data_IF_600651930637
#
_entry.id   IF_600651930637
#
_cell.length_a   1.000
_cell.length_b   1.000
_cell.length_c   1.000
_cell.angle_alpha   90.00
_cell.angle_beta   90.00
_cell.angle_gamma   90.00
#
_symmetry.space_group_name_H-M   'P 1'
#
loop_
_entity.id
_entity.type
_entity.pdbx_description
1 polymer ?
#
# COMPACT_ATOMS: atom_id res chain seq x y z
N UNK A 1 -4.25 5.92 -4.58
CA UNK A 1 -3.43 4.98 -3.95
C UNK A 1 -4.12 3.27 -3.67
N UNK A 2 -5.36 3.30 -3.37
CA UNK A 2 -5.86 2.32 -3.37
C UNK A 2 -6.49 1.19 -4.40
N UNK A 3 -6.07 1.89 -5.81
CA UNK A 3 -6.47 1.45 -6.82
C UNK A 3 -4.75 0.38 -7.58
N UNK A 4 -3.99 1.24 -6.66
CA UNK A 4 -2.37 0.93 -7.02
C UNK A 4 -2.26 0.05 -6.16
N UNK A 5 -2.62 -0.55 -5.07
CA UNK A 5 -2.69 -1.34 -4.13
C UNK A 5 -3.29 -2.75 -4.63
N UNK A 6 -4.27 -2.51 -5.06
CA UNK A 6 -5.28 -3.93 -6.00
C UNK A 6 -4.39 -4.52 -7.22
N UNK A 7 -3.89 -3.38 -7.81
CA UNK A 7 -2.98 -3.73 -8.88
C UNK A 7 -1.61 -4.56 -8.45
N UNK A 8 -0.89 -4.01 -7.28
CA UNK A 8 -0.05 -4.72 -6.85
C UNK A 8 -0.39 -6.21 -6.38
N UNK A 9 -1.58 -6.41 -5.46
CA UNK A 9 -1.94 -7.12 -5.06
C UNK A 9 -2.01 -8.73 -6.21
N UNK A 10 -3.08 -7.78 -7.56
CA UNK A 10 -3.31 -8.99 -7.91
C UNK A 10 -2.08 -9.26 -9.21
N UNK A 11 -1.39 -8.65 -9.35
CA UNK A 11 0.31 -8.79 -10.17
C UNK A 11 1.13 -9.39 -9.08
N UNK A 12 1.24 -9.65 -7.79
CA UNK A 12 1.82 -10.50 -7.29
C UNK A 12 0.80 -12.26 -7.23
N UNK A 13 -0.19 -12.26 -7.41
CA UNK A 13 -1.33 -13.38 -7.41
C UNK A 13 -0.64 -14.27 -8.79
N UNK A 14 -1.17 -12.72 -9.76
CA UNK A 14 -0.45 -13.97 -11.15
C UNK A 14 1.03 -13.99 -11.11
N UNK A 15 1.64 -13.38 -10.57
CA UNK A 15 3.22 -14.16 -10.79
C UNK A 15 3.35 -14.92 -10.19
N UNK A 16 2.97 -15.44 -8.87
CA UNK A 16 2.67 -17.05 -7.86
C UNK A 16 2.05 -17.51 -8.99
N UNK A 17 1.04 -17.60 -9.80
CA UNK A 17 0.38 -18.29 -10.31
C UNK A 17 1.43 -19.24 -11.68
N UNK A 18 2.34 -17.94 -12.40
CA UNK A 18 2.92 -18.19 -13.34
C UNK A 18 4.50 -18.80 -12.72
N UNK A 19 5.03 -18.48 -11.50
CA UNK A 19 5.97 -19.56 -11.15
C UNK A 19 5.83 -20.98 -10.37
N UNK A 20 4.38 -21.09 -9.71
CA UNK A 20 3.89 -22.33 -9.79
C UNK A 20 3.36 -23.74 -11.12
N UNK A 21 3.32 -22.39 -12.36
CA UNK A 21 3.73 -23.55 -13.07
C UNK A 21 4.91 -23.97 -13.84
N UNK A 22 6.36 -22.80 -13.85
CA UNK A 22 7.26 -23.43 -13.96
C UNK A 22 7.67 -24.37 -13.06
N UNK A 23 7.46 -24.16 -11.77
CA UNK A 23 7.82 -25.68 -10.94
C UNK A 23 7.04 -26.46 -11.08
N UNK A 24 6.00 -26.58 -11.75
CA UNK A 24 5.38 -27.76 -12.13
C UNK A 24 5.68 -28.66 -13.30
N UNK A 25 6.23 -27.51 -14.20
CA UNK A 25 7.10 -28.37 -15.51
C UNK A 25 8.64 -28.41 -15.00
N UNK A 26 8.98 -27.69 -14.11
CA UNK A 26 10.13 -28.77 -13.62
C UNK A 26 10.12 -30.00 -13.00
N UNK A 27 9.23 -30.22 -12.07
CA UNK A 27 8.86 -31.40 -11.67
C UNK A 27 8.82 -32.33 -12.76
N UNK A 28 8.01 -32.08 -13.64
CA UNK A 28 7.69 -33.21 -14.50
C UNK A 28 9.19 -33.43 -14.94
N UNK A 29 9.51 -32.68 -15.61
CA UNK A 29 10.93 -32.96 -16.00
C UNK A 29 12.11 -33.70 -15.19
N UNK A 30 12.11 -33.81 -13.86
CA UNK A 30 13.03 -34.52 -13.09
C UNK A 30 11.94 -35.63 -13.01
N UNK A 31 11.21 -35.99 -13.66
CA UNK A 31 10.70 -37.70 -13.67
C UNK A 31 11.26 -38.31 -14.60
N UNK A 32 11.47 -37.52 -15.78
CA UNK A 32 11.99 -38.09 -17.12
C UNK A 32 13.02 -39.39 -17.33
N UNK A 33 12.82 -40.85 -17.70
CA UNK A 33 13.38 -41.83 -17.38
C UNK A 33 15.29 -41.67 -18.11
N UNK A 34 15.93 -42.59 -17.78
CA UNK A 34 17.38 -42.44 -18.62
C UNK A 34 17.91 -41.69 -18.85
N UNK A 35 18.27 -41.52 -20.92
CA UNK A 35 19.05 -40.18 -21.31
C UNK A 35 17.85 -39.17 -21.30
N UNK A 36 16.77 -39.10 -21.31
CA UNK A 36 16.08 -38.39 -20.98
C UNK A 36 16.19 -37.07 -19.85
N UNK A 37 16.87 -37.66 -19.16
CA UNK A 37 16.86 -36.77 -17.87
C UNK A 37 18.16 -36.01 -17.83
N UNK A 38 17.85 -34.95 -18.65
CA UNK A 38 19.07 -33.95 -18.96
C UNK A 38 19.03 -32.85 -19.00
N UNK A 39 20.18 -31.87 -18.52
CA UNK A 39 19.93 -30.45 -18.25
C UNK A 39 20.30 -29.95 -19.64
N UNK A 40 19.26 -29.79 -20.38
CA UNK A 40 19.01 -28.74 -21.80
C UNK A 40 18.84 -27.45 -21.65
N UNK A 41 18.58 -27.03 -22.94
CA UNK A 41 18.84 -25.63 -22.65
C UNK A 41 17.44 -24.89 -21.79
N UNK A 42 16.31 -26.31 -22.21
CA UNK A 42 14.71 -25.52 -21.55
C UNK A 42 14.32 -25.94 -19.83
N UNK A 43 15.56 -27.18 -19.18
CA UNK A 43 15.79 -27.03 -17.90
C UNK A 43 16.18 -25.56 -17.11
N UNK A 44 17.73 -25.56 -17.77
CA UNK A 44 18.45 -23.69 -17.72
C UNK A 44 17.34 -22.75 -17.49
N UNK A 45 16.52 -22.56 -18.46
CA UNK A 45 15.84 -21.73 -18.88
C UNK A 45 14.29 -21.44 -18.06
N UNK A 46 14.21 -22.82 -17.35
CA UNK A 46 12.92 -22.31 -16.38
C UNK A 46 13.53 -22.36 -15.05
N UNK A 47 14.47 -23.43 -14.84
CA UNK A 47 15.45 -22.70 -13.31
C UNK A 47 15.48 -20.95 -13.27
N UNK A 48 15.70 -20.72 -14.55
CA UNK A 48 16.39 -19.00 -14.32
C UNK A 48 14.63 -18.25 -14.61
N UNK A 49 13.64 -18.73 -15.40
CA UNK A 49 12.66 -18.39 -14.89
C UNK A 49 11.95 -18.49 -13.11
N UNK A 50 11.84 -18.97 -13.35
CA UNK A 50 11.58 -19.50 -11.31
C UNK A 50 12.78 -18.07 -10.57
N UNK A 51 13.44 -18.52 -10.74
CA UNK A 51 15.07 -17.39 -9.78
C UNK A 51 14.15 -15.49 -10.39
N UNK A 52 14.31 -15.20 -11.69
CA UNK A 52 13.84 -13.79 -11.79
C UNK A 52 12.07 -13.73 -11.18
N UNK A 53 10.98 -14.66 -11.38
CA UNK A 53 9.71 -14.44 -10.94
C UNK A 53 9.60 -14.36 -9.70
N UNK A 54 10.42 -15.06 -8.85
CA UNK A 54 10.54 -14.95 -7.30
C UNK A 54 11.69 -13.41 -7.03
N UNK A 55 12.49 -13.04 -7.31
CA UNK A 55 13.32 -11.73 -7.24
C UNK A 55 11.69 -10.99 -8.22
N UNK A 56 10.69 -10.85 -8.70
CA UNK A 56 9.86 -9.70 -8.98
C UNK A 56 8.66 -9.61 -8.54
N UNK A 57 8.54 -11.37 -7.66
CA UNK A 57 7.15 -11.08 -6.66
C UNK A 57 7.42 -10.04 -5.08
N UNK A 58 9.18 -10.99 -4.99
CA UNK A 58 9.58 -9.72 -3.80
C UNK A 58 9.94 -8.27 -3.77
N UNK A 59 9.85 -7.89 -4.99
CA UNK A 59 10.04 -6.67 -4.97
C UNK A 59 8.52 -5.83 -5.60
N UNK A 60 7.72 -6.74 -5.77
CA UNK A 60 6.41 -5.96 -6.10
C UNK A 60 5.52 -6.07 -4.55
N UNK A 61 6.13 -7.13 -3.70
CA UNK A 61 5.79 -7.24 -2.10
C UNK A 61 6.31 -6.08 -1.63
N UNK A 62 7.81 -5.53 -1.56
CA UNK A 62 8.04 -4.52 -0.90
C UNK A 62 7.46 -3.49 -1.55
N UNK A 63 7.02 -3.19 -2.68
CA UNK A 63 6.29 -2.15 -3.41
C UNK A 63 4.90 -1.51 -2.64
N UNK A 64 4.19 -3.14 -2.30
CA UNK A 64 2.72 -3.11 -1.82
C UNK A 64 3.02 -2.15 -0.85
N UNK A 65 4.32 -3.11 0.40
CA UNK A 65 3.84 -2.64 1.68
C UNK A 65 4.65 -1.13 1.93
N UNK A 66 5.31 -0.49 0.94
CA UNK A 66 5.41 0.85 1.19
C UNK A 66 4.26 1.91 0.49
N UNK A 67 4.13 1.53 -0.47
CA UNK A 67 1.69 1.86 -0.66
C UNK A 67 1.01 1.92 0.35
N UNK A 68 1.09 0.73 0.87
CA UNK A 68 0.31 0.87 2.20
C UNK A 68 0.85 1.70 3.34
N UNK A 69 2.11 1.86 3.66
CA UNK A 69 2.51 2.22 4.72
C UNK A 69 2.64 3.86 3.97
N UNK A 70 2.44 4.46 3.14
CA UNK A 70 2.33 5.51 2.47
C UNK A 70 0.62 5.92 2.93
N UNK A 71 -0.41 4.78 2.16
CA UNK A 71 -1.81 5.87 2.60
C UNK A 71 -2.00 5.13 3.98
N UNK A 72 -1.53 4.64 5.26
CA UNK A 72 -2.16 5.01 6.22
C UNK A 72 -1.33 6.44 7.09
N UNK A 73 -0.15 6.23 6.59
CA UNK A 73 0.25 8.17 7.07
C UNK A 73 -0.23 8.87 6.43
N UNK A 74 -0.72 9.30 4.92
CA UNK A 74 -1.81 10.39 4.86
C UNK A 74 -3.24 9.99 5.08
N UNK A 75 -3.33 8.52 6.01
CA UNK A 75 -4.81 8.72 6.33
C UNK A 75 -4.90 9.30 7.90
N UNK A 76 -3.68 9.21 9.07
CA UNK A 76 -3.77 9.79 9.95
C UNK A 76 -3.50 11.26 10.22
N UNK A 77 -1.99 11.67 8.88
CA UNK A 77 -2.27 13.16 8.63
C UNK A 77 -3.76 13.90 8.55
N UNK A 78 -4.16 13.35 7.48
CA UNK A 78 -6.09 13.81 7.33
C UNK A 78 -7.02 13.79 8.32
N UNK A 79 -6.77 12.81 9.57
CA UNK A 79 -7.63 12.76 10.57
C UNK A 79 -7.14 14.05 11.74
N UNK A 80 -5.21 13.82 11.42
CA UNK A 80 -4.85 15.07 12.47
C UNK A 80 -5.56 16.66 11.72
N UNK A 81 -5.33 17.14 9.97
CA UNK A 81 -5.55 17.99 10.10
C UNK A 81 -7.17 18.71 10.47
N UNK A 82 -8.06 17.63 9.99
CA UNK A 82 -9.34 17.53 10.09
C UNK A 82 -9.46 18.32 12.05
N UNK A 83 -9.08 17.31 12.61
CA UNK A 83 -8.36 17.97 14.16
C UNK A 83 -8.58 19.76 14.44
N UNK A 84 -6.81 19.90 13.85
CA UNK A 84 -6.95 21.33 14.15
C UNK A 84 -7.75 22.30 13.41
N UNK A 85 -8.26 21.85 11.79
CA UNK A 85 -9.42 22.70 11.20
C UNK A 85 -10.81 22.95 12.61
N UNK A 86 -10.89 21.42 13.14
CA UNK A 86 -12.16 21.81 13.91
C UNK A 86 -11.82 22.67 15.49
N UNK A 87 -10.65 22.42 15.92
CA UNK A 87 -10.00 23.20 16.72
C UNK A 87 -10.10 24.37 16.76
N UNK A 88 -9.47 25.27 15.70
CA UNK A 88 -9.19 26.33 15.17
C UNK A 88 -11.01 26.89 14.48
N UNK A 89 -11.52 26.47 14.14
CA UNK A 89 -13.17 26.45 13.94
C UNK A 89 -13.70 27.17 15.72
N UNK A 90 -13.44 26.10 16.29
CA UNK A 90 -14.03 26.50 17.70
C UNK A 90 -13.53 27.76 18.61
N UNK A 91 -12.02 27.98 18.23
CA UNK A 91 -11.45 29.24 19.02
C UNK A 91 -12.00 29.85 18.30
N UNK A 92 -12.50 30.36 16.59
CA UNK A 92 -12.65 31.78 15.91
C UNK A 92 -14.06 31.90 16.74
N UNK A 93 -15.12 31.02 16.52
CA UNK A 93 -16.67 31.34 17.37
C UNK A 93 -16.64 31.59 18.56
N UNK A 94 -15.58 31.35 19.48
CA UNK A 94 -15.32 32.05 20.94
C UNK A 94 -15.12 33.56 20.63
N UNK A 95 -14.09 33.43 20.19
CA UNK A 95 -13.54 34.84 19.61
C UNK A 95 -14.48 35.56 19.41
N UNK A 96 -15.27 35.17 18.41
CA UNK A 96 -16.28 35.96 17.09
C UNK A 96 -17.16 36.77 17.54
N UNK A 97 -17.79 35.55 18.49
CA UNK A 97 -19.43 35.29 18.70
C UNK A 97 -19.20 35.40 20.03
N UNK A 98 -18.67 34.43 20.63
CA UNK A 98 -19.37 34.67 22.11
C UNK A 98 -18.70 35.46 22.82
N UNK A 99 -16.73 36.20 22.64
CA UNK A 99 -16.37 37.04 23.46
C UNK A 99 -16.57 38.22 22.53
N UNK A 100 -16.94 38.65 21.50
CA UNK A 100 -17.39 40.01 21.03
C UNK A 100 -18.88 40.19 21.21
N UNK A 101 -19.65 39.29 21.51
CA UNK A 101 -21.54 39.48 21.91
C UNK A 101 -21.59 40.14 23.15
N UNK A 102 -20.68 38.94 24.34
CA UNK A 102 -20.47 39.65 25.98
C UNK A 102 -19.87 41.18 25.66
N UNK A 103 -18.99 41.52 25.11
CA UNK A 103 -18.45 42.55 25.30
C UNK A 103 -19.12 43.66 24.82
N UNK A 104 -20.24 43.49 23.60
CA UNK A 104 -21.13 44.41 23.28
C UNK A 104 -22.50 44.99 24.05
N UNK A 105 -22.49 43.48 24.76
CA UNK A 105 -23.78 43.64 25.85
C UNK A 105 -23.57 44.22 27.28
N UNK A 106 -21.90 44.63 27.68
CA UNK A 106 -21.40 45.28 28.78
C UNK A 106 -21.68 47.15 28.26
N UNK A 107 -22.86 47.12 29.32
CA UNK A 107 -22.47 49.13 29.55
C UNK A 107 -22.08 49.64 30.98
N UNK A 108 -20.63 50.16 30.06
CA UNK A 108 -20.14 51.06 31.18
C UNK A 108 -20.83 52.34 31.63
N UNK A 109 -21.45 52.70 31.61
CA UNK A 109 -22.32 53.96 31.83
C UNK A 109 -23.07 53.83 33.12
N UNK A 110 -22.64 52.86 34.19
CA UNK A 110 -23.40 52.45 35.47
C UNK A 110 -22.25 53.13 36.23
N UNK A 111 -22.52 54.94 36.08
CA UNK A 111 -22.37 55.83 37.00
C UNK A 111 -22.53 57.21 36.53
#
# INVERSE_FOLDING_TARGET
MTRNILKLEKSIVEKEGYMALAHTRLGRRAQRPGMELCRDLVETKLVNEVRELRENCFMLQQMLSEAQASLRYLLKTQIQLEEDINVKTNTLKIDEVDCMTLRQSMDYHAY
#
